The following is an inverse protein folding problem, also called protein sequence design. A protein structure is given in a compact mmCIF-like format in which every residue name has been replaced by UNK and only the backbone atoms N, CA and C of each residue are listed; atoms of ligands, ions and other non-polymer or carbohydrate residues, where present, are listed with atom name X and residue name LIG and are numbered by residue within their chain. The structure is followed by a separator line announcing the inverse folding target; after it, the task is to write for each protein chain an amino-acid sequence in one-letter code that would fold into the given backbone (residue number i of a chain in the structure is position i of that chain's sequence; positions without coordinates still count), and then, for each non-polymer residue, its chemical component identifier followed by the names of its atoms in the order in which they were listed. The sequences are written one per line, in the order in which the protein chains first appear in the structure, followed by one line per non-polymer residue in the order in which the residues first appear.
data_IF_363999904934
#
_entry.id   IF_363999904934
#
_cell.length_a   1.000
_cell.length_b   1.000
_cell.length_c   1.000
_cell.angle_alpha   90.00
_cell.angle_beta   90.00
_cell.angle_gamma   90.00
#
_symmetry.space_group_name_H-M   'P 1'
#
loop_
_entity.id
_entity.type
_entity.pdbx_description
1 polymer ?
#
# COMPACT_ATOMS: atom_id res chain seq x y z
N UNK A 1 -10.76 23.44 -7.12
CA UNK A 1 -9.79 24.13 -6.47
C UNK A 1 -9.93 24.22 -4.78
N UNK A 2 -8.86 23.28 -4.12
CA UNK A 2 -9.18 22.90 -2.73
C UNK A 2 -9.35 24.46 -1.54
N UNK A 3 -10.28 25.11 -1.50
CA UNK A 3 -10.55 26.33 -0.51
C UNK A 3 -10.68 26.94 0.66
N UNK A 4 -10.73 25.17 1.74
CA UNK A 4 -10.57 25.41 3.07
C UNK A 4 -8.71 25.22 3.78
N UNK A 5 -8.42 25.59 4.63
CA UNK A 5 -7.37 24.99 5.03
C UNK A 5 -7.21 23.67 5.35
N UNK A 6 -8.30 23.02 5.58
CA UNK A 6 -9.10 21.83 6.21
C UNK A 6 -8.76 21.01 4.93
N UNK A 7 -9.05 21.41 3.76
CA UNK A 7 -8.95 20.39 2.84
C UNK A 7 -7.41 19.84 2.24
N UNK A 8 -6.48 21.29 2.93
CA UNK A 8 -5.04 21.35 2.26
C UNK A 8 -4.30 20.25 3.24
N UNK A 9 -5.15 20.34 4.76
CA UNK A 9 -4.45 19.52 5.93
C UNK A 9 -4.84 17.95 5.25
N UNK A 10 -5.75 17.55 4.92
CA UNK A 10 -6.35 16.69 4.43
C UNK A 10 -5.40 15.99 3.33
N UNK A 11 -5.42 16.68 2.37
CA UNK A 11 -4.51 16.52 1.57
C UNK A 11 -3.17 16.42 1.42
N UNK A 12 -2.40 16.90 2.27
CA UNK A 12 -1.14 16.88 3.12
C UNK A 12 -0.73 15.12 3.68
N UNK A 13 -2.23 15.16 4.79
CA UNK A 13 -2.02 14.00 5.21
C UNK A 13 -1.69 12.42 4.41
N UNK A 14 -2.82 12.63 3.33
CA UNK A 14 -3.40 11.68 2.66
C UNK A 14 -1.59 11.35 1.91
N UNK A 15 -1.28 12.17 0.86
CA UNK A 15 -0.21 12.58 0.74
C UNK A 15 1.43 11.88 1.15
N UNK A 16 1.52 12.16 2.51
CA UNK A 16 2.45 11.42 3.81
C UNK A 16 2.29 10.50 3.80
N UNK A 17 0.70 10.05 4.43
CA UNK A 17 0.31 8.43 4.76
C UNK A 17 0.99 7.49 3.15
N UNK A 18 0.34 7.92 2.22
CA UNK A 18 0.54 7.14 0.87
C UNK A 18 2.14 6.90 1.14
N UNK A 19 2.91 8.06 0.90
CA UNK A 19 4.58 7.73 0.58
C UNK A 19 4.67 7.16 2.08
N UNK A 20 4.48 7.04 3.02
CA UNK A 20 5.17 6.26 4.23
C UNK A 20 5.03 4.68 3.73
N UNK A 21 3.47 4.54 3.76
CA UNK A 21 3.14 2.89 3.18
C UNK A 21 3.89 2.52 2.05
N UNK A 22 4.45 3.32 1.11
CA UNK A 22 5.58 3.06 0.22
C UNK A 22 6.36 2.57 0.52
N UNK A 23 6.93 3.25 1.15
CA UNK A 23 8.84 3.50 1.95
C UNK A 23 8.73 2.08 2.75
N UNK A 24 7.31 1.78 3.65
CA UNK A 24 7.56 0.10 4.03
C UNK A 24 7.56 -0.92 3.43
N UNK A 25 7.07 -1.25 2.32
CA UNK A 25 6.53 -1.81 1.56
C UNK A 25 8.06 -1.96 0.44
N UNK A 26 8.59 -0.96 0.38
CA UNK A 26 10.12 -1.22 0.01
C UNK A 26 11.03 -1.85 0.74
N UNK A 27 11.04 -1.38 2.38
CA UNK A 27 11.83 -2.40 3.20
C UNK A 27 11.58 -3.57 3.90
N UNK A 28 9.75 -4.10 3.47
CA UNK A 28 9.45 -5.09 3.60
C UNK A 28 10.48 -5.78 2.73
N UNK A 29 10.31 -6.00 1.40
CA UNK A 29 11.03 -6.18 0.43
C UNK A 29 12.33 -6.67 0.04
N UNK A 30 12.96 -6.01 0.44
CA UNK A 30 14.37 -5.24 0.90
C UNK A 30 14.89 -6.69 1.95
N UNK A 31 14.28 -6.92 2.69
CA UNK A 31 14.24 -7.64 4.05
C UNK A 31 13.83 -9.31 3.57
N UNK A 32 13.50 -9.22 2.59
CA UNK A 32 13.10 -10.60 1.49
C UNK A 32 11.55 -11.12 2.55
N UNK A 33 10.93 -9.77 2.94
CA UNK A 33 9.18 -9.95 3.28
C UNK A 33 8.23 -9.45 2.29
N UNK A 34 7.54 -10.67 1.46
CA UNK A 34 6.37 -10.38 0.42
C UNK A 34 5.63 -9.84 1.10
N UNK A 35 5.03 -8.35 0.42
CA UNK A 35 4.24 -7.91 0.75
C UNK A 35 2.86 -7.07 -0.57
N UNK A 36 2.27 -7.03 -0.37
CA UNK A 36 1.20 -6.14 -1.36
C UNK A 36 0.34 -4.88 -0.17
N UNK A 37 0.88 -3.53 -1.21
CA UNK A 37 0.15 -2.35 -1.00
C UNK A 37 -0.82 -2.30 -1.40
N UNK A 38 -2.33 -1.94 -0.66
CA UNK A 38 -3.69 -2.55 -1.09
C UNK A 38 -4.52 -1.31 -0.22
N UNK A 39 -5.32 -0.65 -1.41
CA UNK A 39 -6.19 0.30 -0.69
C UNK A 39 -7.29 -0.39 0.17
N UNK A 40 -7.94 0.39 1.37
CA UNK A 40 -8.82 -0.49 2.18
C UNK A 40 -10.04 -1.07 1.07
N UNK A 41 -10.44 -0.62 0.44
CA UNK A 41 -11.52 -0.82 -0.36
C UNK A 41 -11.38 -2.51 -1.06
N UNK A 42 -10.23 -2.49 -1.29
CA UNK A 42 -9.45 -3.43 -2.12
C UNK A 42 -9.03 -4.47 -1.34
N UNK A 43 -9.22 -4.79 -0.03
CA UNK A 43 -8.43 -5.54 1.28
C UNK A 43 -10.05 -6.73 0.81
N UNK A 44 -9.90 -7.36 -0.24
CA UNK A 44 -10.73 -8.41 -0.44
C UNK A 44 -10.45 -9.84 -1.02
N UNK A 45 -10.95 -10.82 -1.13
CA UNK A 45 -10.49 -12.16 -1.85
C UNK A 45 -9.80 -11.96 -2.71
N UNK A 46 -9.35 -11.16 -3.80
CA UNK A 46 -9.04 -10.63 -4.89
C UNK A 46 -7.67 -10.60 -4.39
N UNK A 47 -6.94 -9.31 -3.11
CA UNK A 47 -5.95 -8.99 -2.80
C UNK A 47 -4.62 -10.82 -2.48
N UNK A 48 -6.17 -11.46 -1.39
CA UNK A 48 -5.55 -12.76 -1.05
C UNK A 48 -5.20 -13.56 -2.07
N UNK A 49 -5.92 -13.76 -3.38
CA UNK A 49 -5.52 -14.67 -4.19
C UNK A 49 -4.24 -13.92 -4.86
N UNK A 50 -3.82 -12.77 -4.78
CA UNK A 50 -2.64 -12.28 -5.45
C UNK A 50 -1.26 -12.44 -5.05
N UNK A 51 -1.61 -12.37 -3.62
CA UNK A 51 -0.81 -12.78 -2.72
C UNK A 51 -0.28 -14.30 -2.74
N UNK A 52 -1.47 -15.14 -2.99
CA UNK A 52 -1.12 -16.42 -2.38
C UNK A 52 -0.54 -16.89 -4.42
N UNK A 53 -0.38 -16.27 -5.44
CA UNK A 53 0.10 -16.29 -6.88
C UNK A 53 1.47 -15.90 -6.31
N UNK A 54 1.60 -14.80 -5.90
CA UNK A 54 2.63 -14.27 -5.86
C UNK A 54 4.19 -15.06 -5.20
N UNK A 55 3.45 -15.67 -3.77
CA UNK A 55 4.42 -16.85 -2.95
C UNK A 55 4.47 -17.83 -3.89
N UNK A 56 3.69 -18.50 -4.20
CA UNK A 56 4.01 -19.59 -5.07
C UNK A 56 4.41 -19.90 -6.52
N UNK A 57 4.11 -18.46 -6.88
CA UNK A 57 5.75 -18.34 -8.47
C UNK A 57 7.08 -18.63 -7.61
N UNK A 58 7.44 -17.95 -6.39
CA UNK A 58 8.88 -17.76 -5.89
C UNK A 58 8.90 -18.87 -4.83
N UNK A 59 7.92 -19.73 -4.54
CA UNK A 59 8.15 -21.27 -3.93
C UNK A 59 8.49 -21.95 -4.77
N UNK A 60 8.31 -21.86 -6.21
CA UNK A 60 8.97 -23.07 -7.94
C UNK A 60 10.29 -22.18 -8.30
#
# INVERSE_FOLDING_TARGET
SATSLEDIYIKTIAEKFSFEKRQMVKELHKNGIQSILTTPADLNVNTINKYLELKTRMSI
#
